data_IF_241208320085
#
_entry.id   IF_241208320085
#
_cell.length_a   1.000
_cell.length_b   1.000
_cell.length_c   1.000
_cell.angle_alpha   90.00
_cell.angle_beta   90.00
_cell.angle_gamma   90.00
#
_symmetry.space_group_name_H-M   'P 1'
#
loop_
_entity.id
_entity.type
_entity.pdbx_description
1 polymer ?
#
# COMPACT_ATOMS: atom_id res chain seq x y z
N UNK A 1 0.52 -5.60 -7.38
CA UNK A 1 -0.58 -7.19 -6.80
C UNK A 1 -0.86 -6.67 -5.57
N UNK A 2 -2.26 -7.51 -5.10
CA UNK A 2 -2.62 -7.21 -3.69
C UNK A 2 -2.39 -8.79 -3.28
N UNK A 3 -2.44 -9.31 -1.93
CA UNK A 3 -2.56 -10.78 -1.87
C UNK A 3 -3.50 -10.62 -0.34
N UNK A 4 -4.63 -11.09 0.37
CA UNK A 4 -5.15 -11.49 1.31
C UNK A 4 -4.85 -12.43 1.99
N UNK A 5 -3.81 -12.08 3.02
CA UNK A 5 -3.01 -12.69 4.60
C UNK A 5 -4.44 -13.14 5.49
N UNK A 6 -4.33 -13.57 6.52
CA UNK A 6 -4.85 -13.86 7.51
C UNK A 6 -5.17 -12.94 8.40
N UNK A 7 -4.23 -11.93 8.48
CA UNK A 7 -4.26 -10.96 9.29
C UNK A 7 -4.38 -9.54 8.77
N UNK A 8 -3.73 -9.57 7.39
CA UNK A 8 -3.78 -8.07 7.02
C UNK A 8 -3.28 -8.16 5.40
N UNK A 9 -3.65 -7.41 4.57
CA UNK A 9 -3.38 -7.37 3.50
C UNK A 9 -2.31 -6.58 2.69
N UNK A 10 -1.37 -7.45 1.90
CA UNK A 10 -0.42 -7.13 1.74
C UNK A 10 -0.80 -6.62 0.39
N UNK A 11 -0.10 -5.10 -0.19
CA UNK A 11 -0.40 -4.93 -1.42
C UNK A 11 0.91 -4.04 -2.04
N UNK A 12 1.23 -4.99 -3.31
CA UNK A 12 2.65 -4.41 -3.95
C UNK A 12 2.49 -3.90 -5.23
N UNK A 13 2.90 -2.65 -5.39
CA UNK A 13 2.70 -1.40 -6.63
C UNK A 13 4.19 -1.34 -6.66
N UNK A 14 4.41 -1.17 -8.56
CA UNK A 14 5.55 -0.95 -9.53
C UNK A 14 5.66 0.36 -9.32
N UNK A 15 7.27 0.63 -9.30
CA UNK A 15 7.56 2.06 -9.04
C UNK A 15 7.51 2.66 -10.80
N UNK A 16 7.71 1.77 -11.79
CA UNK A 16 7.79 1.87 -13.09
C UNK A 16 6.16 2.33 -13.27
N UNK A 17 5.05 1.40 -12.99
CA UNK A 17 3.35 1.93 -13.33
C UNK A 17 3.34 3.03 -12.54
N UNK A 18 3.92 3.32 -11.50
CA UNK A 18 3.38 4.94 -10.86
C UNK A 18 4.42 6.08 -11.95
N UNK A 19 5.47 5.80 -12.08
CA UNK A 19 6.15 6.74 -13.09
C UNK A 19 5.20 7.03 -14.59
N UNK A 20 4.93 5.75 -15.09
CA UNK A 20 4.47 5.98 -16.15
C UNK A 20 3.03 6.47 -16.03
N UNK A 21 2.05 7.03 -15.07
CA UNK A 21 1.40 7.46 -14.76
C UNK A 21 1.76 9.11 -14.21
N UNK A 22 2.92 9.16 -14.12
CA UNK A 22 2.96 10.34 -13.55
C UNK A 22 2.87 10.33 -12.07
N UNK A 23 3.12 9.68 -11.41
CA UNK A 23 2.80 9.45 -9.88
C UNK A 23 4.16 9.43 -8.99
N UNK A 24 4.94 9.68 -8.33
CA UNK A 24 5.87 9.70 -7.63
C UNK A 24 5.53 8.29 -6.44
N UNK A 25 6.59 7.43 -6.07
CA UNK A 25 6.47 6.57 -4.74
C UNK A 25 6.44 7.01 -3.60
N UNK A 26 6.77 8.46 -3.64
CA UNK A 26 6.85 8.58 -2.17
C UNK A 26 5.59 9.63 -1.60
N UNK A 27 4.71 10.01 -2.84
CA UNK A 27 3.12 10.47 -2.58
C UNK A 27 1.92 9.48 -2.47
N UNK A 28 2.67 7.85 -1.96
CA UNK A 28 1.89 7.14 -1.72
C UNK A 28 1.10 6.67 -0.15
N UNK A 29 -0.30 7.59 0.30
CA UNK A 29 -0.32 7.27 1.75
C UNK A 29 -1.23 6.24 1.59
N UNK A 30 -2.01 5.67 3.16
CA UNK A 30 -2.73 5.35 3.15
C UNK A 30 -4.11 6.10 3.58
N UNK A 31 -5.36 5.48 4.06
CA UNK A 31 -6.21 6.52 4.95
C UNK A 31 -5.81 7.00 6.36
N UNK A 32 -4.67 6.10 7.01
CA UNK A 32 -4.11 6.60 7.89
C UNK A 32 -2.70 6.77 7.26
N UNK A 33 -2.35 8.10 7.94
CA UNK A 33 -0.31 8.60 7.20
C UNK A 33 0.49 7.72 8.45
N UNK A 34 0.08 7.29 9.45
CA UNK A 34 1.08 6.50 10.29
C UNK A 34 1.46 5.37 9.66
N UNK A 35 0.53 4.46 8.60
CA UNK A 35 0.78 3.52 8.45
C UNK A 35 1.36 3.84 7.05
N UNK A 36 3.00 3.90 6.99
CA UNK A 36 4.46 3.80 5.95
C UNK A 36 4.38 2.86 4.81
N UNK A 37 4.22 3.23 3.75
CA UNK A 37 4.99 2.12 2.73
C UNK A 37 6.36 2.09 3.12
N UNK A 38 6.40 0.45 2.45
CA UNK A 38 7.92 -0.01 2.25
C UNK A 38 8.63 0.60 0.88
N UNK A 39 9.65 1.21 0.63
CA UNK A 39 9.40 1.77 -0.98
C UNK A 39 10.80 1.05 -1.32
N UNK A 40 11.13 0.61 -2.08
CA UNK A 40 12.38 -0.07 -2.38
C UNK A 40 12.69 0.47 -4.29
N UNK A 41 13.38 0.28 -4.84
CA UNK A 41 14.07 0.85 -6.19
C UNK A 41 12.74 -0.01 -7.07
N UNK A 42 12.29 -0.54 -7.34
CA UNK A 42 11.37 -1.39 -8.07
C UNK A 42 9.98 -1.02 -7.64
N UNK A 43 9.53 -1.23 -6.09
CA UNK A 43 8.45 -1.23 -5.86
C UNK A 43 7.94 -0.34 -4.47
N UNK A 44 6.46 -0.16 -4.50
CA UNK A 44 5.92 -0.25 -3.09
C UNK A 44 5.33 -0.94 -2.52
N UNK A 45 5.36 -1.10 -1.07
CA UNK A 45 4.37 -2.04 -0.91
C UNK A 45 3.60 -1.39 0.39
N UNK A 46 2.58 -2.16 1.05
CA UNK A 46 1.88 -1.69 2.09
C UNK A 46 1.60 -3.08 3.02
N UNK A 47 1.86 -3.32 3.99
CA UNK A 47 0.87 -4.12 4.81
C UNK A 47 -0.19 -3.62 5.60
N UNK A 48 -1.01 -3.70 5.48
CA UNK A 48 -2.40 -3.06 5.58
C UNK A 48 -3.20 -4.31 6.51
N UNK A 49 -2.93 -4.32 8.23
CA UNK A 49 -3.77 -5.06 9.00
C UNK A 49 -5.16 -4.54 8.87
N UNK A 50 -6.12 -5.76 8.95
CA UNK A 50 -7.39 -5.39 8.94
C UNK A 50 -8.40 -4.76 10.07
N UNK A 51 -7.48 -4.63 11.36
CA UNK A 51 -8.09 -3.14 12.24
C UNK A 51 -7.22 -2.57 12.40
N UNK A 52 -6.34 -1.83 11.37
CA UNK A 52 -5.90 -0.57 11.32
C UNK A 52 -5.59 0.15 10.11
N UNK A 53 -5.11 1.20 10.23
CA UNK A 53 -4.74 1.72 8.93
C UNK A 53 -6.37 2.11 8.07
N UNK A 54 -6.87 2.73 9.33
CA UNK A 54 -8.51 3.40 8.51
C UNK A 54 -9.10 1.76 7.66
N UNK A 55 -9.10 0.89 7.77
CA UNK A 55 -9.27 -0.06 6.90
C UNK A 55 -10.69 -0.15 7.55
N UNK A 56 -11.90 -0.38 6.61
CA UNK A 56 -12.87 -0.35 7.63
C UNK A 56 -13.64 -1.73 6.67
N UNK A 57 -14.81 -2.60 7.70
CA UNK A 57 -15.32 -3.49 7.22
C UNK A 57 -16.41 -3.39 7.15
N UNK A 58 -16.79 -4.09 6.10
CA UNK A 58 -18.86 -4.03 5.53
C UNK A 58 -18.65 -5.76 5.63
N UNK A 59 -20.51 -5.50 5.75
CA UNK A 59 -21.59 -6.40 6.34
C UNK A 59 -22.01 -6.85 5.05
#
# INVERSE_FOLDING_TARGET
ALLCLPDYMHVVVSRYFLQSHGYSAWNLTLNDPSCTPNITSEYVAFDIPYTRCGTVREV
#
